data_IF_397204934755
#
_entry.id   IF_397204934755
#
_cell.length_a   1.000
_cell.length_b   1.000
_cell.length_c   1.000
_cell.angle_alpha   90.00
_cell.angle_beta   90.00
_cell.angle_gamma   90.00
#
_symmetry.space_group_name_H-M   'P 1'
#
loop_
_entity.id
_entity.type
_entity.pdbx_description
1 polymer ?
#
# COMPACT_ATOMS: atom_id res chain seq x y z
N UNK A 1 -94.12 77.22 28.97
CA UNK A 1 -93.77 76.65 27.54
C UNK A 1 -92.24 76.15 27.74
N UNK A 2 -91.17 77.20 28.42
CA UNK A 2 -89.76 76.65 28.48
C UNK A 2 -89.78 75.72 29.31
N UNK A 3 -90.14 75.60 30.52
CA UNK A 3 -89.88 74.49 31.75
C UNK A 3 -89.94 73.09 31.10
N UNK A 4 -91.10 72.64 30.11
CA UNK A 4 -91.42 71.50 29.83
C UNK A 4 -90.42 70.95 28.58
N UNK A 5 -89.42 71.49 28.02
CA UNK A 5 -88.74 71.67 27.06
C UNK A 5 -87.42 70.95 27.39
N UNK A 6 -86.88 71.73 28.54
CA UNK A 6 -85.94 71.02 29.62
C UNK A 6 -86.00 70.02 30.18
N UNK A 7 -87.15 69.28 30.52
CA UNK A 7 -87.49 68.07 30.99
C UNK A 7 -87.45 66.84 29.91
N UNK A 8 -87.33 67.00 28.91
CA UNK A 8 -87.33 66.44 27.79
C UNK A 8 -85.85 66.16 27.35
N UNK A 9 -84.92 67.05 27.52
CA UNK A 9 -83.52 66.60 27.11
C UNK A 9 -82.79 65.88 28.57
N UNK A 10 -83.37 65.67 29.19
CA UNK A 10 -82.38 64.28 30.54
C UNK A 10 -82.22 63.38 30.08
N UNK A 11 -81.88 62.41 29.05
CA UNK A 11 -81.18 61.53 28.71
C UNK A 11 -80.20 60.82 29.60
N UNK A 12 -80.32 60.48 30.70
CA UNK A 12 -80.39 59.99 31.99
C UNK A 12 -79.80 58.39 31.28
N UNK A 13 -78.14 58.45 31.20
CA UNK A 13 -77.64 57.03 30.51
C UNK A 13 -78.24 55.97 31.72
N UNK A 14 -78.39 55.14 31.70
CA UNK A 14 -78.89 53.92 32.91
C UNK A 14 -77.53 53.00 33.35
N UNK A 15 -77.57 53.11 34.01
CA UNK A 15 -75.94 52.53 34.98
C UNK A 15 -76.33 51.08 34.55
N UNK A 16 -77.13 50.48 34.47
CA UNK A 16 -77.97 49.21 34.76
C UNK A 16 -77.29 48.45 33.07
N UNK A 17 -77.03 49.62 32.27
CA UNK A 17 -76.81 49.07 30.67
C UNK A 17 -75.16 49.44 30.26
N UNK A 18 -74.36 49.81 31.40
CA UNK A 18 -73.08 49.57 31.09
C UNK A 18 -72.34 48.15 31.82
N UNK A 19 -71.58 47.67 31.00
CA UNK A 19 -71.24 46.46 31.08
C UNK A 19 -69.23 47.33 32.26
N UNK A 20 -69.76 47.27 33.05
CA UNK A 20 -67.98 47.46 34.02
C UNK A 20 -67.02 46.18 33.84
N UNK A 21 -66.02 46.60 33.18
CA UNK A 21 -64.89 45.70 34.15
C UNK A 21 -63.45 46.15 34.46
N UNK A 22 -63.41 45.70 35.51
CA UNK A 22 -62.09 46.02 35.95
C UNK A 22 -60.94 45.41 35.30
N UNK A 23 -59.98 46.49 35.12
CA UNK A 23 -58.57 46.29 34.50
C UNK A 23 -57.38 46.06 35.33
N UNK A 24 -57.20 44.54 35.56
CA UNK A 24 -56.38 44.00 36.58
C UNK A 24 -54.89 44.22 35.96
N UNK A 25 -54.12 44.41 36.42
CA UNK A 25 -52.21 44.58 35.66
C UNK A 25 -52.04 42.02 35.53
N UNK A 26 -52.46 41.58 34.94
CA UNK A 26 -51.52 40.18 35.08
C UNK A 26 -50.68 39.80 34.18
N UNK A 27 -49.65 39.06 34.77
CA UNK A 27 -48.75 38.63 33.64
C UNK A 27 -49.13 37.52 32.49
N UNK A 28 -48.79 37.90 31.67
CA UNK A 28 -49.27 36.84 30.66
C UNK A 28 -48.13 36.45 30.34
N UNK A 29 -48.41 34.84 30.52
CA UNK A 29 -47.58 34.00 29.91
C UNK A 29 -47.79 32.97 29.11
N UNK A 30 -46.28 33.99 27.89
CA UNK A 30 -46.96 33.31 26.32
C UNK A 30 -45.73 31.86 26.28
N UNK A 31 -46.50 30.79 26.35
CA UNK A 31 -45.62 29.60 25.77
C UNK A 31 -45.92 29.30 24.19
N UNK A 32 -44.22 29.01 24.29
CA UNK A 32 -44.04 28.65 22.50
C UNK A 32 -43.90 26.93 22.74
N UNK A 33 -44.47 26.02 21.84
CA UNK A 33 -44.55 24.62 21.74
C UNK A 33 -43.77 24.36 20.58
N UNK A 34 -42.29 24.10 20.61
CA UNK A 34 -41.65 23.42 19.39
C UNK A 34 -41.80 21.85 19.49
N UNK A 35 -41.68 21.36 18.56
CA UNK A 35 -40.93 19.68 18.45
C UNK A 35 -39.60 20.04 17.36
N UNK A 36 -38.99 19.09 17.97
CA UNK A 36 -37.85 18.96 17.55
C UNK A 36 -37.13 17.30 17.58
N UNK A 37 -36.47 16.86 16.31
CA UNK A 37 -35.61 15.43 16.72
C UNK A 37 -34.29 16.06 16.98
N UNK A 38 -34.00 15.14 18.04
CA UNK A 38 -32.60 14.94 18.79
C UNK A 38 -31.87 14.16 17.30
N UNK A 39 -30.69 14.57 16.87
CA UNK A 39 -29.36 14.04 16.00
C UNK A 39 -28.50 13.96 17.03
N UNK A 40 -27.90 13.06 16.77
CA UNK A 40 -26.46 12.77 17.22
C UNK A 40 -25.23 13.69 16.70
N UNK A 41 -24.74 13.71 17.29
CA UNK A 41 -23.75 15.43 16.87
C UNK A 41 -22.72 14.86 15.42
N UNK A 42 -22.42 13.49 15.58
CA UNK A 42 -21.29 12.79 14.84
C UNK A 42 -22.05 11.51 14.78
N UNK A 43 -22.17 11.05 13.43
CA UNK A 43 -22.34 9.45 13.28
C UNK A 43 -21.34 8.59 12.25
N UNK A 44 -20.94 7.81 12.91
CA UNK A 44 -19.88 7.07 12.04
C UNK A 44 -20.26 5.60 11.70
N UNK A 45 -20.31 5.56 10.39
CA UNK A 45 -20.68 3.87 9.71
C UNK A 45 -19.59 3.20 10.05
N UNK A 46 -19.47 1.91 10.42
CA UNK A 46 -18.70 1.06 10.35
C UNK A 46 -18.83 0.23 9.08
N UNK A 47 -18.22 0.17 8.03
CA UNK A 47 -18.43 -1.47 7.06
C UNK A 47 -17.53 -2.50 7.14
N UNK A 48 -18.38 -3.38 6.99
CA UNK A 48 -17.41 -4.80 6.65
C UNK A 48 -16.36 -4.47 5.65
N UNK A 49 -14.92 -5.01 5.61
CA UNK A 49 -13.79 -5.23 4.73
C UNK A 49 -14.11 -6.25 3.29
N UNK A 50 -15.07 -6.88 4.41
CA UNK A 50 -14.96 -8.40 3.72
C UNK A 50 -16.40 -9.52 3.63
N UNK A 51 -17.44 -9.57 2.43
CA UNK A 51 -18.98 -10.05 2.57
C UNK A 51 -18.64 -11.62 3.43
N UNK A 52 -19.04 -11.74 4.93
CA UNK A 52 -19.08 -12.53 5.05
C UNK A 52 -20.32 -12.96 6.29
N UNK A 53 -20.43 -13.87 6.85
CA UNK A 53 -21.47 -14.15 7.54
C UNK A 53 -20.86 -13.70 9.34
N UNK A 54 -21.84 -13.35 10.00
CA UNK A 54 -21.83 -12.22 11.71
C UNK A 54 -21.64 -14.32 12.19
N UNK A 55 -20.77 -14.70 13.06
CA UNK A 55 -20.88 -15.44 14.12
C UNK A 55 -21.37 -15.32 15.14
N UNK A 56 -21.30 -14.26 15.93
CA UNK A 56 -21.62 -13.78 17.21
C UNK A 56 -21.94 -12.17 16.88
N UNK A 57 -22.97 -11.45 17.47
CA UNK A 57 -22.98 -9.95 18.29
C UNK A 57 -22.71 -9.88 19.75
N UNK A 58 -21.67 -9.52 20.02
CA UNK A 58 -21.42 -9.02 21.16
C UNK A 58 -21.96 -7.62 22.08
N UNK A 59 -22.66 -7.00 21.43
CA UNK A 59 -23.05 -5.61 21.48
C UNK A 59 -24.49 -4.96 20.87
N UNK A 60 -25.34 -4.86 21.41
CA UNK A 60 -26.67 -4.64 19.75
C UNK A 60 -27.04 -2.81 20.62
N UNK A 61 -28.01 -2.62 19.53
CA UNK A 61 -28.38 -0.88 19.41
C UNK A 61 -28.82 -0.72 20.96
N UNK A 62 -28.18 0.90 21.46
CA UNK A 62 -28.25 1.10 22.44
C UNK A 62 -27.05 1.17 23.57
N UNK A 63 -26.38 0.16 23.16
CA UNK A 63 -25.37 -0.04 24.21
C UNK A 63 -24.03 0.64 23.94
N UNK A 64 -23.53 0.97 24.91
CA UNK A 64 -22.42 2.28 25.05
C UNK A 64 -21.19 1.05 24.43
N UNK A 65 -20.46 1.94 24.27
CA UNK A 65 -18.99 1.01 23.78
C UNK A 65 -18.04 2.00 23.86
N UNK A 66 -16.79 1.37 24.12
CA UNK A 66 -15.42 1.93 24.24
C UNK A 66 -14.89 1.71 23.33
N UNK A 67 -13.50 2.56 23.03
CA UNK A 67 -12.53 2.21 21.90
C UNK A 67 -12.22 0.87 22.07
N UNK A 68 -11.86 -0.09 21.18
CA UNK A 68 -11.41 -1.47 20.67
C UNK A 68 -12.51 -2.17 21.30
N UNK A 69 -13.42 -1.71 21.73
CA UNK A 69 -14.84 -3.00 22.58
C UNK A 69 -14.96 -3.72 21.10
N UNK A 70 -15.17 -5.14 20.80
CA UNK A 70 -15.30 -6.01 19.92
C UNK A 70 -16.86 -5.35 20.02
N UNK A 71 -17.78 -5.35 18.54
CA UNK A 71 -18.89 -5.54 18.67
C UNK A 71 -19.54 -6.73 17.61
N UNK A 72 -19.24 -7.07 16.61
CA UNK A 72 -19.31 -8.22 16.27
C UNK A 72 -18.43 -9.27 15.86
N UNK A 73 -18.89 -10.85 16.04
CA UNK A 73 -17.77 -11.67 15.66
C UNK A 73 -18.38 -11.87 13.97
N UNK A 74 -17.19 -11.92 12.96
CA UNK A 74 -17.07 -12.20 11.71
C UNK A 74 -17.01 -13.86 12.04
N UNK A 75 -17.04 -14.74 10.39
CA UNK A 75 -16.41 -15.57 10.22
C UNK A 75 -15.59 -15.07 9.41
N UNK A 76 -13.92 -15.40 9.53
CA UNK A 76 -12.66 -15.16 9.06
C UNK A 76 -12.39 -16.51 8.59
N UNK A 77 -12.44 -17.90 8.99
CA UNK A 77 -12.20 -18.77 8.54
C UNK A 77 -11.72 -19.40 7.07
N UNK A 78 -12.36 -18.80 6.33
CA UNK A 78 -11.81 -18.65 4.75
C UNK A 78 -10.83 -17.60 4.77
N UNK A 79 -10.97 -16.63 4.40
CA UNK A 79 -10.26 -15.67 4.56
C UNK A 79 -8.74 -15.97 5.13
N UNK A 80 -8.36 -16.22 6.76
CA UNK A 80 -7.58 -16.72 7.49
C UNK A 80 -6.76 -18.02 6.94
N UNK A 81 -7.81 -18.89 6.11
CA UNK A 81 -7.10 -20.06 5.36
C UNK A 81 -6.20 -19.35 4.42
N UNK A 82 -6.99 -18.63 3.16
CA UNK A 82 -6.16 -17.81 1.70
C UNK A 82 -5.15 -17.12 2.31
N UNK A 83 -5.11 -16.34 3.69
CA UNK A 83 -4.17 -15.19 4.14
C UNK A 83 -2.76 -16.46 3.79
N UNK A 84 -2.79 -17.56 4.91
CA UNK A 84 -2.17 -19.11 5.00
C UNK A 84 -1.59 -19.43 3.72
N UNK A 85 -1.75 -19.51 2.84
CA UNK A 85 -1.71 -20.01 1.34
C UNK A 85 -1.54 -19.08 0.97
N UNK A 86 -1.16 -17.82 1.27
CA UNK A 86 -0.31 -16.12 0.05
C UNK A 86 0.62 -16.26 0.98
N UNK A 87 0.67 -16.63 2.29
CA UNK A 87 2.38 -16.58 3.49
C UNK A 87 3.06 -17.76 2.62
N UNK A 88 2.59 -18.85 2.59
CA UNK A 88 3.44 -19.95 1.99
C UNK A 88 3.77 -19.50 0.42
N UNK A 89 3.23 -19.33 -0.07
CA UNK A 89 3.64 -18.30 -1.40
C UNK A 89 4.63 -17.75 -1.35
N UNK A 90 4.37 -16.59 -0.47
CA UNK A 90 5.86 -15.50 -0.12
C UNK A 90 6.83 -16.48 0.08
N UNK A 91 7.05 -17.37 0.89
CA UNK A 91 7.83 -18.47 1.32
C UNK A 91 8.55 -18.87 0.08
N UNK A 92 7.71 -19.65 -0.62
CA UNK A 92 7.55 -20.31 -1.91
C UNK A 92 9.14 -18.87 -3.13
N UNK A 93 8.19 -18.20 -3.21
CA UNK A 93 8.72 -17.02 -3.82
C UNK A 93 9.98 -16.42 -3.67
N UNK A 94 10.41 -16.26 -2.38
CA UNK A 94 11.56 -16.02 -1.94
C UNK A 94 12.62 -17.19 -1.79
N UNK A 95 12.45 -18.22 -1.75
CA UNK A 95 13.33 -19.50 -2.27
C UNK A 95 14.19 -19.61 -3.69
N UNK A 96 12.60 -19.21 -4.70
CA UNK A 96 12.77 -19.11 -6.32
C UNK A 96 13.76 -17.45 -6.18
N UNK A 97 13.72 -16.70 -5.95
CA UNK A 97 14.54 -15.33 -5.94
C UNK A 97 16.08 -15.69 -5.53
N UNK A 98 15.88 -16.49 -4.40
CA UNK A 98 17.14 -17.32 -3.87
C UNK A 98 18.09 -17.91 -4.65
N UNK A 99 17.11 -18.95 -5.29
CA UNK A 99 17.49 -19.93 -6.38
C UNK A 99 18.48 -19.27 -7.63
N UNK A 100 17.92 -18.27 -8.18
CA UNK A 100 18.20 -17.71 -9.09
C UNK A 100 19.41 -16.54 -8.64
N UNK A 101 19.46 -16.18 -7.50
CA UNK A 101 20.53 -15.51 -7.09
C UNK A 101 21.87 -16.45 -7.48
N UNK A 102 21.70 -17.26 -6.83
CA UNK A 102 22.84 -18.41 -6.85
C UNK A 102 22.74 -18.84 -8.34
N UNK A 103 21.74 -19.37 -8.63
CA UNK A 103 22.08 -19.29 -10.16
C UNK A 103 23.09 -18.42 -11.33
N UNK A 104 23.22 -17.20 -11.28
CA UNK A 104 23.67 -16.28 -11.61
C UNK A 104 24.67 -15.99 -11.06
N UNK A 105 24.63 -15.79 -10.04
CA UNK A 105 26.61 -16.15 -9.16
C UNK A 105 26.98 -17.36 -9.52
N UNK A 106 26.99 -18.49 -10.49
CA UNK A 106 27.40 -19.63 -10.51
C UNK A 106 27.44 -19.79 -12.09
N UNK A 107 26.53 -19.07 -13.16
CA UNK A 107 27.07 -18.79 -14.47
C UNK A 107 28.24 -17.21 -13.79
N UNK A 108 28.33 -16.60 -13.43
CA UNK A 108 28.84 -15.63 -13.49
C UNK A 108 30.11 -15.78 -13.24
N UNK A 109 30.68 -16.41 -12.19
CA UNK A 109 31.85 -17.55 -11.52
C UNK A 109 32.44 -17.96 -12.75
N UNK A 110 31.52 -19.19 -13.68
CA UNK A 110 31.76 -20.02 -14.83
C UNK A 110 32.79 -19.02 -16.06
N UNK A 111 31.96 -18.05 -16.27
CA UNK A 111 32.98 -16.80 -17.42
C UNK A 111 33.86 -16.36 -16.37
N UNK A 112 34.06 -15.99 -15.49
CA UNK A 112 35.55 -15.40 -14.84
C UNK A 112 36.66 -16.45 -14.78
N UNK A 113 36.26 -17.60 -14.44
CA UNK A 113 36.43 -18.79 -15.16
C UNK A 113 37.52 -18.97 -16.17
N UNK A 114 36.65 -18.90 -17.30
CA UNK A 114 37.03 -19.36 -18.66
C UNK A 114 38.07 -17.60 -18.97
N UNK A 115 37.17 -16.61 -18.46
CA UNK A 115 38.42 -15.35 -18.44
C UNK A 115 39.60 -15.35 -17.49
N UNK A 116 39.84 -16.33 -16.59
CA UNK A 116 41.23 -15.99 -16.24
C UNK A 116 41.90 -17.49 -16.91
N UNK A 117 41.21 -18.62 -17.47
CA UNK A 117 41.81 -19.66 -18.27
C UNK A 117 42.61 -18.68 -19.74
N UNK A 118 41.30 -18.16 -20.52
CA UNK A 118 42.02 -17.14 -21.46
C UNK A 118 42.96 -16.38 -21.00
N UNK A 119 43.16 -15.98 -20.42
CA UNK A 119 44.77 -14.62 -19.80
C UNK A 119 45.32 -15.77 -19.37
N UNK A 120 45.38 -16.74 -19.20
CA UNK A 120 46.39 -17.51 -18.96
C UNK A 120 47.07 -18.15 -20.88
N UNK A 121 46.31 -17.99 -21.65
CA UNK A 121 46.57 -18.31 -23.02
C UNK A 121 47.36 -17.40 -23.44
N UNK A 122 46.58 -16.39 -23.60
CA UNK A 122 47.44 -14.86 -23.81
C UNK A 122 48.87 -14.50 -23.27
N UNK A 123 48.97 -14.66 -21.99
CA UNK A 123 50.25 -14.62 -21.41
C UNK A 123 51.35 -15.52 -21.67
N UNK A 124 50.86 -16.85 -22.46
CA UNK A 124 51.49 -17.85 -23.51
C UNK A 124 51.96 -17.37 -24.47
N UNK A 125 50.91 -16.95 -25.49
CA UNK A 125 51.22 -16.46 -26.70
C UNK A 125 52.18 -15.18 -26.59
N UNK A 126 51.88 -14.21 -25.86
CA UNK A 126 52.63 -13.15 -25.39
C UNK A 126 54.16 -13.42 -25.29
N UNK A 127 54.47 -14.29 -24.32
CA UNK A 127 55.32 -14.80 -24.32
C UNK A 127 56.55 -15.47 -25.66
N UNK A 128 55.47 -16.47 -26.27
CA UNK A 128 55.76 -17.35 -27.50
C UNK A 128 56.68 -16.12 -28.36
N UNK A 129 55.50 -15.31 -28.91
CA UNK A 129 55.60 -13.79 -29.74
C UNK A 129 57.22 -12.97 -29.34
N UNK A 130 57.46 -12.96 -28.05
CA UNK A 130 58.72 -12.12 -27.23
C UNK A 130 59.78 -13.18 -27.62
N UNK A 131 59.75 -14.45 -27.45
CA UNK A 131 60.49 -15.15 -27.67
C UNK A 131 61.09 -15.26 -29.24
N UNK A 132 60.19 -15.37 -30.19
CA UNK A 132 60.30 -15.58 -31.42
C UNK A 132 61.22 -14.19 -31.94
N UNK A 133 60.61 -13.10 -31.97
CA UNK A 133 61.30 -11.74 -31.84
C UNK A 133 62.90 -11.54 -31.44
N UNK A 134 62.98 -12.22 -30.11
CA UNK A 134 64.55 -12.43 -29.63
C UNK A 134 65.08 -13.24 -30.54
N UNK A 135 64.86 -14.59 -30.84
CA UNK A 135 65.26 -15.05 -31.97
C UNK A 135 65.98 -14.35 -33.14
N UNK A 136 64.77 -14.13 -33.88
CA UNK A 136 65.14 -13.60 -34.87
C UNK A 136 65.92 -12.02 -35.14
N UNK A 137 65.64 -11.63 -33.94
CA UNK A 137 66.68 -9.83 -33.63
C UNK A 137 68.58 -10.49 -33.05
N UNK A 138 68.78 -12.13 -33.01
CA UNK A 138 69.65 -13.00 -33.14
C UNK A 138 70.41 -13.80 -34.33
N UNK A 139 69.33 -13.12 -35.44
CA UNK A 139 69.23 -14.02 -36.90
C UNK A 139 69.23 -15.65 -37.02
N UNK A 140 68.68 -16.36 -35.44
CA UNK A 140 68.36 -17.41 -35.78
C UNK A 140 67.59 -17.88 -35.32
N UNK A 141 66.26 -16.69 -36.14
CA UNK A 141 64.82 -16.66 -36.01
C UNK A 141 64.36 -16.60 -37.83
N UNK A 142 63.04 -16.47 -38.06
CA UNK A 142 62.76 -16.12 -38.95
C UNK A 142 61.53 -15.40 -39.44
N UNK A 143 61.24 -14.08 -39.79
CA UNK A 143 60.12 -13.05 -40.31
C UNK A 143 58.86 -13.53 -40.05
N UNK A 144 58.88 -15.00 -40.77
CA UNK A 144 57.31 -15.83 -40.68
C UNK A 144 57.24 -16.40 -39.56
N UNK A 145 57.54 -16.38 -39.18
CA UNK A 145 57.85 -17.21 -37.28
C UNK A 145 57.24 -16.22 -36.27
N UNK A 146 57.95 -15.34 -36.51
CA UNK A 146 57.28 -13.91 -35.69
C UNK A 146 55.98 -13.44 -36.30
N UNK A 147 55.93 -13.50 -37.77
CA UNK A 147 54.38 -13.23 -38.03
C UNK A 147 53.13 -14.22 -37.64
N UNK A 148 53.44 -15.38 -37.67
CA UNK A 148 52.71 -16.32 -37.06
C UNK A 148 52.63 -16.15 -35.43
N UNK A 149 53.74 -15.85 -34.83
CA UNK A 149 53.33 -15.98 -33.35
C UNK A 149 52.07 -14.76 -33.24
N UNK A 150 52.94 -13.53 -33.75
CA UNK A 150 52.15 -12.32 -33.47
C UNK A 150 50.29 -12.22 -34.28
N UNK A 151 50.24 -13.29 -35.03
CA UNK A 151 48.90 -13.44 -35.63
C UNK A 151 47.93 -14.31 -34.48
N UNK A 152 48.82 -15.26 -33.98
CA UNK A 152 48.25 -16.24 -32.61
C UNK A 152 48.18 -15.36 -31.58
N UNK A 153 49.05 -14.33 -31.15
CA UNK A 153 48.84 -13.79 -29.85
C UNK A 153 47.82 -12.77 -30.14
N UNK A 154 47.68 -12.23 -31.62
CA UNK A 154 46.26 -11.14 -31.65
C UNK A 154 45.23 -11.76 -31.46
N UNK A 155 45.05 -13.21 -32.08
CA UNK A 155 43.79 -13.98 -32.14
C UNK A 155 43.44 -14.39 -30.34
N UNK A 156 44.76 -14.35 -30.11
CA UNK A 156 44.00 -15.26 -27.88
C UNK A 156 43.90 -13.45 -27.52
N UNK A 157 44.24 -12.55 -28.04
CA UNK A 157 44.00 -11.67 -27.42
C UNK A 157 42.46 -10.65 -27.38
N UNK A 158 41.79 -11.14 -28.71
CA UNK A 158 40.62 -10.62 -29.74
C UNK A 158 39.52 -11.75 -28.36
N UNK A 159 39.97 -13.26 -28.43
CA UNK A 159 39.18 -14.00 -28.00
C UNK A 159 39.31 -13.60 -26.38
N UNK A 160 40.24 -13.06 -25.72
CA UNK A 160 40.50 -12.82 -24.32
C UNK A 160 38.93 -11.48 -24.03
N UNK A 161 39.33 -10.48 -24.69
CA UNK A 161 38.47 -9.47 -25.07
C UNK A 161 36.62 -9.74 -25.38
N UNK A 162 37.02 -10.64 -26.18
CA UNK A 162 35.40 -11.40 -26.56
C UNK A 162 34.48 -11.84 -25.16
N UNK A 163 35.67 -12.42 -24.45
CA UNK A 163 34.89 -13.25 -22.98
C UNK A 163 34.90 -12.14 -22.31
N UNK A 164 35.44 -11.10 -21.59
CA UNK A 164 35.50 -10.12 -20.82
C UNK A 164 34.17 -9.12 -21.51
N UNK A 165 33.67 -8.73 -22.94
CA UNK A 165 32.50 -8.53 -22.92
C UNK A 165 31.36 -9.19 -22.69
N UNK A 166 31.67 -10.76 -23.33
CA UNK A 166 30.05 -11.61 -22.52
C UNK A 166 30.29 -11.30 -21.31
N UNK A 167 31.29 -11.27 -19.97
CA UNK A 167 31.14 -11.49 -18.79
C UNK A 167 30.26 -10.20 -18.70
N UNK A 168 30.38 -9.11 -19.00
CA UNK A 168 29.46 -7.45 -18.43
C UNK A 168 28.42 -7.69 -19.09
N UNK A 169 28.30 -7.66 -20.02
CA UNK A 169 26.88 -8.14 -20.98
C UNK A 169 26.02 -9.27 -20.09
N UNK A 170 26.78 -10.46 -19.68
CA UNK A 170 25.82 -11.07 -19.29
C UNK A 170 25.91 -11.03 -17.68
N UNK A 171 26.76 -10.06 -17.21
CA UNK A 171 26.22 -9.41 -15.48
C UNK A 171 24.70 -8.50 -15.77
N UNK A 172 24.88 -7.42 -16.38
CA UNK A 172 23.60 -6.49 -16.77
C UNK A 172 23.01 -7.13 -17.30
N UNK A 173 22.55 -8.64 -17.97
CA UNK A 173 21.33 -8.99 -18.33
C UNK A 173 20.89 -9.97 -17.06
N UNK A 174 21.83 -10.40 -16.10
CA UNK A 174 21.15 -11.05 -14.86
C UNK A 174 20.79 -10.11 -14.07
N UNK A 175 21.92 -9.23 -13.70
CA UNK A 175 21.29 -8.41 -13.19
C UNK A 175 19.70 -7.42 -12.89
N UNK A 176 19.51 -7.16 -14.28
CA UNK A 176 18.01 -6.80 -15.25
C UNK A 176 16.99 -7.82 -14.56
N UNK A 177 17.32 -8.97 -14.87
CA UNK A 177 16.71 -9.86 -14.40
C UNK A 177 16.05 -10.42 -12.70
N UNK A 178 17.37 -10.19 -12.26
CA UNK A 178 17.04 -10.39 -10.97
C UNK A 178 16.07 -9.38 -10.25
N UNK A 179 16.18 -8.02 -10.86
CA UNK A 179 15.47 -7.03 -10.39
C UNK A 179 14.03 -6.71 -10.82
N UNK A 180 13.89 -7.44 -11.81
CA UNK A 180 12.36 -8.04 -12.01
C UNK A 180 11.59 -8.89 -11.38
N UNK A 181 12.41 -9.79 -10.32
CA UNK A 181 12.05 -10.62 -10.16
C UNK A 181 11.85 -10.50 -8.78
N UNK A 182 12.65 -9.32 -8.14
CA UNK A 182 12.96 -8.71 -6.92
C UNK A 182 11.50 -7.70 -6.90
N UNK A 183 11.28 -7.08 -8.17
CA UNK A 183 9.96 -5.83 -7.73
C UNK A 183 8.46 -6.77 -7.89
N UNK A 184 8.52 -8.37 -8.82
CA UNK A 184 7.80 -8.83 -8.42
C UNK A 184 6.95 -9.74 -7.37
N UNK A 185 8.13 -9.53 -6.18
CA UNK A 185 8.13 -10.08 -4.91
C UNK A 185 7.80 -9.48 -4.16
N UNK A 186 8.36 -7.99 -4.44
CA UNK A 186 8.14 -6.72 -3.46
C UNK A 186 6.75 -6.47 -3.81
N UNK A 187 6.12 -6.75 -5.24
CA UNK A 187 4.48 -6.23 -5.24
C UNK A 187 3.68 -6.80 -4.46
N UNK A 188 4.16 -8.55 -4.49
CA UNK A 188 3.21 -9.63 -4.11
C UNK A 188 3.14 -9.52 -2.23
N UNK A 189 4.45 -9.22 -1.90
CA UNK A 189 4.44 -8.39 -0.42
C UNK A 189 3.58 -7.77 -0.18
N UNK A 190 3.85 -6.73 -0.95
CA UNK A 190 2.46 -5.42 -0.68
C UNK A 190 0.97 -5.92 -0.73
N UNK A 191 1.01 -6.76 -1.70
CA UNK A 191 -0.50 -7.44 -1.84
C UNK A 191 -0.87 -8.34 -0.35
N UNK A 192 -0.30 -9.10 -0.02
CA UNK A 192 0.07 -9.60 1.28
C UNK A 192 -0.78 -8.96 2.32
N UNK A 193 0.68 -7.77 2.55
CA UNK A 193 0.50 -7.12 3.71
C UNK A 193 -1.04 -6.06 3.09
N UNK A 194 -1.97 -5.79 2.23
CA UNK A 194 -2.83 -5.41 2.37
C UNK A 194 -3.80 -6.18 3.01
N UNK A 195 -3.78 -7.60 2.57
CA UNK A 195 -4.89 -8.66 3.00
C UNK A 195 -4.52 -8.95 4.42
N UNK A 196 -3.11 -8.97 4.85
CA UNK A 196 -3.53 -9.04 6.51
C UNK A 196 -4.05 -7.79 7.11
N UNK A 197 -4.08 -6.98 6.89
CA UNK A 197 -4.50 -5.26 6.77
C UNK A 197 -6.05 -5.65 6.89
N UNK A 198 -6.75 -6.28 5.88
CA UNK A 198 -8.29 -6.70 5.08
C UNK A 198 -8.94 -7.51 6.83
N UNK A 199 -7.94 -8.65 6.97
CA UNK A 199 -8.30 -9.36 7.75
C UNK A 199 -8.11 -8.98 9.07
N UNK A 200 -7.40 -7.91 9.69
CA UNK A 200 -7.22 -7.19 11.11
C UNK A 200 -8.68 -6.47 10.72
N UNK A 201 -8.92 -5.15 10.04
CA UNK A 201 -9.94 -4.66 9.80
C UNK A 201 -11.13 -5.58 9.82
N UNK A 202 -11.25 -6.69 9.75
CA UNK A 202 -12.55 -7.73 10.02
C UNK A 202 -12.95 -7.84 11.29
N UNK A 203 -12.01 -7.90 12.14
CA UNK A 203 -12.25 -7.69 13.84
C UNK A 203 -13.43 -6.22 14.12
N UNK A 204 -14.45 -6.33 13.85
CA UNK A 204 -15.53 -5.10 13.89
C UNK A 204 -15.25 -4.65 15.44
N UNK A 205 -14.45 -3.37 15.57
CA UNK A 205 -14.25 -3.15 17.13
C UNK A 205 -14.55 -1.46 16.79
N UNK A 206 -14.90 -0.90 17.95
CA UNK A 206 -15.49 0.43 18.01
C UNK A 206 -14.27 1.32 17.94
N UNK A 207 -14.41 2.61 17.13
CA UNK A 207 -13.11 3.08 16.52
C UNK A 207 -12.58 4.47 18.17
N UNK A 208 -13.83 4.54 18.76
CA UNK A 208 -14.04 5.64 19.78
C UNK A 208 -15.55 4.91 20.86
N UNK A 209 -15.64 5.93 21.68
CA UNK A 209 -16.18 5.41 22.68
C UNK A 209 -17.88 6.33 22.25
N UNK A 210 -19.11 5.64 21.99
CA UNK A 210 -20.04 6.06 21.33
C UNK A 210 -21.42 4.65 22.01
N UNK A 211 -22.31 5.27 21.12
CA UNK A 211 -23.69 4.24 21.69
C UNK A 211 -23.75 3.91 20.35
N UNK A 212 -24.12 2.66 20.29
CA UNK A 212 -24.62 1.62 19.20
C UNK A 212 -26.11 2.06 19.01
N UNK A 213 -26.32 2.37 17.49
CA UNK A 213 -27.76 2.77 17.38
C UNK A 213 -28.14 1.41 15.87
#
# INVERSE_FOLDING_TARGET
VISVLISFMRTGVKTKDLVFSTVDKGTIEVSVSASGKVVPAFEEIINSPINTRIVEIYKKGGDSVDIGTPILKLDLQSVETDYKKLLDEEQMRSYKLNQLRVNNQTKLNDLAMKIKVSAMQLNRKKVELRNEQYLDSLGSGTTDKVRQAELSYNVAQLEYEQLEQQYDNEKEVLAAEYKVQELDFSIFRKGLAEMKRTLDDAQIRSPRKAILT
#
